data_IF_758221926935
#
_entry.id   IF_758221926935
#
_cell.length_a   1.000
_cell.length_b   1.000
_cell.length_c   1.000
_cell.angle_alpha   90.00
_cell.angle_beta   90.00
_cell.angle_gamma   90.00
#
_symmetry.space_group_name_H-M   'P 1'
#
loop_
_entity.id
_entity.type
_entity.pdbx_description
1 polymer ?
#
# COMPACT_ATOMS: atom_id res chain seq x y z
N UNK A 1 24.61 46.91 -25.78
CA UNK A 1 23.43 47.10 -24.74
C UNK A 1 21.97 46.42 -25.39
N UNK A 2 22.57 45.10 -25.48
CA UNK A 2 21.58 44.07 -25.59
C UNK A 2 21.21 42.54 -24.43
N UNK A 3 22.09 42.69 -23.65
CA UNK A 3 22.45 41.71 -23.35
C UNK A 3 21.48 41.54 -21.45
N UNK A 4 20.82 42.57 -21.42
CA UNK A 4 19.53 42.91 -20.43
C UNK A 4 18.33 42.69 -20.56
N UNK A 5 17.36 42.27 -21.41
CA UNK A 5 16.33 42.22 -21.72
C UNK A 5 16.00 40.38 -21.72
N UNK A 6 16.71 39.94 -22.11
CA UNK A 6 16.82 38.52 -21.93
C UNK A 6 16.30 37.44 -20.68
N UNK A 7 16.56 38.16 -19.48
CA UNK A 7 16.93 37.81 -18.38
C UNK A 7 15.11 37.61 -17.63
N UNK A 8 14.51 38.66 -17.54
CA UNK A 8 13.11 39.18 -17.05
C UNK A 8 12.21 38.19 -17.63
N UNK A 9 12.07 38.07 -19.01
CA UNK A 9 11.21 36.99 -19.55
C UNK A 9 11.54 36.07 -19.58
N UNK A 10 12.01 35.06 -19.04
CA UNK A 10 12.62 33.68 -19.13
C UNK A 10 12.35 33.50 -17.44
N UNK A 11 12.34 34.12 -16.34
CA UNK A 11 12.28 34.01 -15.12
C UNK A 11 10.41 34.12 -14.88
N UNK A 12 9.76 34.85 -15.59
CA UNK A 12 8.05 34.94 -15.39
C UNK A 12 7.36 33.68 -15.91
N UNK A 13 8.12 33.05 -17.18
CA UNK A 13 7.42 32.18 -17.46
C UNK A 13 7.77 30.70 -16.86
N UNK A 14 8.74 30.62 -16.07
CA UNK A 14 8.90 29.71 -15.23
C UNK A 14 8.11 29.63 -13.86
N UNK A 15 7.80 30.68 -13.37
CA UNK A 15 6.91 30.50 -12.27
C UNK A 15 5.46 30.51 -12.56
N UNK A 16 5.13 30.75 -14.02
CA UNK A 16 3.75 30.94 -14.27
C UNK A 16 3.35 29.56 -15.07
N UNK A 17 3.65 28.61 -14.25
CA UNK A 17 2.71 27.10 -14.66
C UNK A 17 3.10 25.99 -13.32
N UNK A 18 2.76 26.53 -12.66
CA UNK A 18 2.35 25.65 -11.25
C UNK A 18 0.74 25.24 -11.42
N UNK A 19 1.03 23.93 -12.30
CA UNK A 19 -0.09 23.24 -12.04
C UNK A 19 -1.07 23.04 -11.00
N UNK A 20 -1.94 23.10 -10.49
CA UNK A 20 -3.11 23.10 -8.98
C UNK A 20 -1.83 21.82 -8.79
N UNK A 21 -1.80 21.47 -7.58
CA UNK A 21 -0.87 19.94 -7.24
C UNK A 21 -2.16 18.99 -6.91
N UNK A 22 -2.57 18.43 -8.17
CA UNK A 22 -3.37 17.53 -8.24
C UNK A 22 -2.68 16.19 -7.49
N UNK A 23 -1.69 16.29 -6.41
CA UNK A 23 -0.99 15.28 -5.40
C UNK A 23 -2.42 14.72 -4.48
N UNK A 24 -3.05 13.63 -4.99
CA UNK A 24 -3.51 12.81 -3.78
C UNK A 24 -2.98 12.20 -3.16
N UNK A 25 -2.84 12.75 -2.03
CA UNK A 25 -2.37 11.98 -0.81
C UNK A 25 -3.48 10.92 -0.25
N UNK A 26 -2.96 9.30 0.14
CA UNK A 26 -3.66 8.54 0.61
C UNK A 26 -3.00 7.86 1.84
N UNK A 27 -3.49 8.32 2.62
CA UNK A 27 -2.65 8.11 4.52
C UNK A 27 -2.73 5.86 4.18
N UNK A 28 -1.41 5.68 4.73
CA UNK A 28 -1.31 4.63 4.70
C UNK A 28 -2.22 3.19 5.19
N UNK A 29 -2.89 4.24 5.87
CA UNK A 29 -4.38 3.36 6.99
C UNK A 29 -5.03 3.17 6.19
N UNK A 30 -5.61 4.21 4.82
CA UNK A 30 -6.59 4.40 4.05
C UNK A 30 -6.62 3.18 3.21
N UNK A 31 -7.89 2.45 3.07
CA UNK A 31 -7.94 1.02 2.29
C UNK A 31 -8.41 1.38 0.97
N UNK A 32 -7.75 1.07 0.43
CA UNK A 32 -8.14 1.80 -1.18
C UNK A 32 -7.66 0.34 -2.40
N UNK A 33 -7.07 -0.61 -1.90
CA UNK A 33 -6.70 -1.75 -2.44
C UNK A 33 -7.45 -2.97 -2.36
N UNK A 34 -8.43 -3.22 -3.53
CA UNK A 34 -9.15 -4.16 -4.05
C UNK A 34 -8.27 -5.99 -3.65
N UNK A 35 -8.89 -6.69 -3.21
CA UNK A 35 -8.27 -7.88 -3.06
C UNK A 35 -7.42 -8.48 -4.47
N UNK A 36 -7.57 -8.34 -5.17
CA UNK A 36 -7.26 -8.44 -6.46
C UNK A 36 -6.05 -7.77 -7.05
N UNK A 37 -6.21 -6.28 -6.22
CA UNK A 37 -4.74 -5.67 -6.73
C UNK A 37 -3.72 -6.16 -5.37
N UNK A 38 -4.28 -6.74 -4.32
CA UNK A 38 -3.19 -7.03 -3.54
C UNK A 38 -2.36 -8.24 -3.64
N UNK A 39 -3.42 -9.35 -4.12
CA UNK A 39 -2.83 -10.79 -4.81
C UNK A 39 -1.70 -10.24 -5.54
N UNK A 40 -2.12 -9.15 -6.83
CA UNK A 40 -0.67 -9.18 -7.50
C UNK A 40 0.41 -8.54 -6.59
N UNK A 41 0.37 -7.72 -5.95
CA UNK A 41 1.23 -6.89 -5.62
C UNK A 41 2.04 -7.48 -4.25
N UNK A 42 1.96 -8.97 -3.77
CA UNK A 42 2.33 -9.43 -2.68
C UNK A 42 2.26 -11.16 -3.17
N UNK A 43 2.15 -11.35 -4.57
CA UNK A 43 2.26 -12.53 -4.99
C UNK A 43 1.62 -13.77 -3.86
N UNK A 44 0.46 -13.56 -3.62
CA UNK A 44 -0.45 -14.49 -2.73
C UNK A 44 -1.64 -15.05 -3.68
N UNK A 45 -1.91 -15.99 -3.96
CA UNK A 45 -3.41 -15.99 -4.12
C UNK A 45 -4.53 -15.30 -3.41
N UNK A 46 -5.75 -15.23 -4.17
CA UNK A 46 -6.95 -14.33 -3.52
C UNK A 46 -6.98 -15.29 -2.59
N UNK A 47 -7.09 -16.79 -2.82
CA UNK A 47 -8.00 -17.92 -1.97
C UNK A 47 -6.98 -17.93 -0.35
N UNK A 48 -5.92 -17.32 -0.55
CA UNK A 48 -4.54 -17.46 1.13
C UNK A 48 -4.97 -16.10 1.34
N UNK A 49 -5.15 -14.85 0.62
CA UNK A 49 -5.47 -13.70 1.26
C UNK A 49 -7.21 -13.82 1.71
N UNK A 50 -7.85 -14.82 1.38
CA UNK A 50 -9.14 -14.64 2.25
C UNK A 50 -8.84 -15.69 3.25
N UNK A 51 -8.35 -16.74 3.55
CA UNK A 51 -7.59 -17.18 4.49
C UNK A 51 -7.22 -16.46 5.50
N UNK A 52 -6.19 -15.70 5.24
CA UNK A 52 -5.14 -15.15 6.15
C UNK A 52 -6.54 -13.51 7.25
N UNK A 53 -7.50 -13.61 6.21
CA UNK A 53 -8.14 -12.23 6.81
C UNK A 53 -9.32 -13.19 7.58
N UNK A 54 -9.81 -14.36 7.67
CA UNK A 54 -10.44 -15.55 8.13
C UNK A 54 -9.81 -15.91 9.47
N UNK A 55 -8.61 -15.59 9.13
CA UNK A 55 -7.78 -16.37 10.36
C UNK A 55 -7.34 -15.17 11.31
N UNK A 56 -7.51 -13.83 10.91
CA UNK A 56 -7.26 -12.75 11.59
C UNK A 56 -5.41 -12.31 11.46
N UNK A 57 -4.57 -12.38 10.73
CA UNK A 57 -3.41 -12.67 10.21
C UNK A 57 -3.56 -11.15 9.44
N UNK A 58 -4.53 -10.87 8.94
CA UNK A 58 -4.98 -9.10 8.57
C UNK A 58 -6.31 -8.97 8.62
N UNK A 59 -6.55 -7.61 8.72
CA UNK A 59 -8.18 -7.38 9.38
C UNK A 59 -8.60 -6.14 7.89
N UNK A 60 -8.55 -6.73 6.94
CA UNK A 60 -9.02 -5.59 5.81
C UNK A 60 -10.72 -5.05 6.28
N UNK A 61 -10.65 -3.26 5.55
CA UNK A 61 -12.15 -3.04 5.63
C UNK A 61 -13.29 -3.93 5.20
N UNK A 62 -14.42 -4.22 5.87
CA UNK A 62 -15.50 -4.79 4.77
C UNK A 62 -15.71 -3.78 4.11
N UNK A 63 -16.32 -3.97 2.79
CA UNK A 63 -17.58 -3.25 1.92
C UNK A 63 -18.33 -3.96 1.18
N UNK A 64 -19.42 -3.32 1.63
CA UNK A 64 -20.28 -4.26 1.83
C UNK A 64 -20.74 -6.08 2.38
N UNK A 65 -21.15 -7.00 1.16
CA UNK A 65 -21.47 -8.03 2.10
C UNK A 65 -19.98 -8.88 1.54
N UNK A 66 -19.01 -8.44 0.68
CA UNK A 66 -18.33 -9.30 -0.14
C UNK A 66 -17.13 -8.92 -0.40
N UNK A 67 -16.85 -7.27 -0.78
CA UNK A 67 -15.70 -6.84 -0.67
C UNK A 67 -14.83 -6.44 0.60
N UNK A 68 -13.90 -6.23 0.33
CA UNK A 68 -12.57 -6.17 1.32
C UNK A 68 -11.69 -4.96 0.20
N UNK A 69 -11.22 -4.05 1.12
CA UNK A 69 -10.41 -2.81 0.54
C UNK A 69 -9.26 -3.35 2.12
N UNK A 70 -8.03 -2.96 1.33
CA UNK A 70 -6.48 -3.02 2.49
C UNK A 70 -6.02 -1.96 2.26
N UNK A 71 -5.48 -1.51 3.48
CA UNK A 71 -4.83 -0.13 3.18
C UNK A 71 -2.90 -0.39 3.00
N UNK A 72 -2.27 0.51 2.57
CA UNK A 72 -0.83 -0.06 2.35
C UNK A 72 -0.06 -0.77 3.32
N UNK A 73 -0.41 -0.08 4.60
CA UNK A 73 0.00 -0.90 5.88
C UNK A 73 -0.39 -2.44 6.00
N UNK A 74 -1.98 -3.02 5.27
CA UNK A 74 -2.00 -4.08 5.48
C UNK A 74 -1.37 -4.92 4.23
N UNK A 75 -0.92 -4.30 3.09
CA UNK A 75 0.14 -4.84 1.82
C UNK A 75 1.03 -4.84 2.59
N UNK A 76 2.10 -4.13 3.11
CA UNK A 76 3.08 -4.08 3.62
C UNK A 76 3.52 -5.77 4.61
N UNK A 77 2.16 -5.51 5.37
CA UNK A 77 2.13 -7.13 6.14
C UNK A 77 2.15 -8.11 5.35
N UNK A 78 1.54 -8.08 4.39
CA UNK A 78 0.96 -9.50 3.38
C UNK A 78 2.20 -9.74 3.02
N UNK A 79 3.43 -8.53 2.31
CA UNK A 79 4.84 -8.81 2.04
C UNK A 79 5.16 -9.70 2.86
N UNK A 80 5.49 -9.55 4.23
CA UNK A 80 6.16 -10.30 5.10
C UNK A 80 5.85 -11.50 5.39
N UNK A 81 4.22 -11.49 5.43
CA UNK A 81 3.51 -13.06 5.37
C UNK A 81 4.27 -13.86 4.48
N UNK A 82 3.85 -13.24 3.12
CA UNK A 82 4.48 -14.26 1.70
C UNK A 82 5.81 -14.63 1.87
N UNK A 83 6.84 -13.73 2.77
CA UNK A 83 8.37 -14.06 2.77
C UNK A 83 8.55 -15.04 4.37
N UNK A 84 7.45 -15.33 5.64
CA UNK A 84 7.25 -16.27 6.04
C UNK A 84 6.54 -17.75 5.85
N UNK A 85 5.55 -17.35 4.37
CA UNK A 85 5.30 -18.76 4.11
C UNK A 85 6.28 -19.14 2.67
N UNK A 86 6.72 -18.73 1.83
CA UNK A 86 7.51 -19.13 0.78
C UNK A 86 9.02 -18.99 1.22
N UNK A 87 9.97 -18.38 2.01
CA UNK A 87 10.94 -18.78 2.27
C UNK A 87 11.56 -19.26 3.47
N UNK A 88 10.28 -19.05 4.26
CA UNK A 88 10.60 -19.52 5.99
C UNK A 88 9.50 -20.86 6.14
N UNK A 89 8.88 -21.23 5.09
CA UNK A 89 7.65 -22.16 5.10
C UNK A 89 6.79 -22.70 6.57
N UNK A 90 6.87 -21.06 6.85
CA UNK A 90 5.93 -20.92 8.32
C UNK A 90 4.35 -20.88 7.67
N UNK A 91 3.26 -22.05 8.17
CA UNK A 91 2.15 -22.18 8.41
C UNK A 91 1.61 -20.96 8.46
N UNK A 92 -0.11 -20.52 8.32
CA UNK A 92 -0.23 -19.60 8.54
C UNK A 92 -0.85 -19.21 10.33
N UNK A 93 -0.90 -20.63 10.98
CA UNK A 93 -1.20 -20.32 12.74
C UNK A 93 0.24 -20.00 13.25
N UNK A 94 1.26 -20.53 12.42
CA UNK A 94 2.93 -19.87 12.77
C UNK A 94 2.67 -18.45 12.91
N UNK A 95 2.53 -18.24 11.37
CA UNK A 95 2.28 -16.84 10.86
C UNK A 95 1.56 -15.44 12.08
N UNK A 96 0.39 -16.39 12.20
CA UNK A 96 -0.46 -15.51 13.73
C UNK A 96 0.28 -15.31 14.95
N UNK A 97 1.16 -16.64 15.43
CA UNK A 97 1.78 -16.09 16.59
C UNK A 97 2.99 -15.53 16.57
N UNK A 98 3.93 -15.47 15.10
CA UNK A 98 4.93 -14.59 14.73
C UNK A 98 4.38 -12.96 15.01
N UNK A 99 3.67 -12.46 14.37
CA UNK A 99 3.04 -11.19 14.24
C UNK A 99 2.45 -10.53 15.84
N UNK A 100 1.77 -11.43 16.49
CA UNK A 100 0.72 -11.75 17.80
C UNK A 100 2.12 -11.01 18.66
N UNK A 101 3.57 -11.44 19.17
CA UNK A 101 4.60 -11.16 19.52
C UNK A 101 5.21 -10.14 19.11
N UNK A 102 5.43 -9.76 17.67
CA UNK A 102 6.47 -8.01 17.39
C UNK A 102 5.37 -7.53 17.35
N UNK A 103 3.71 -7.64 17.57
CA UNK A 103 2.83 -6.52 18.25
C UNK A 103 2.88 -5.76 19.59
N UNK A 104 3.30 -6.98 20.34
CA UNK A 104 3.51 -6.81 22.08
C UNK A 104 4.37 -6.70 22.10
N UNK A 105 5.70 -6.41 21.49
CA UNK A 105 7.39 -5.84 21.80
C UNK A 105 7.32 -4.53 21.74
#
# INVERSE_FOLDING_TARGET
MLYLISDKRNKERREQKKMPLFDIQISPDEPVYVISVVSRLVDLPVWTLRQLDKKGVVHPKRIGKKSRLYSLKDVRKLEYVHFLMEDKGVNISGIKIILEKEAGG
#
